data_IF_373781614710
#
_entry.id   IF_373781614710
#
_cell.length_a   1.000
_cell.length_b   1.000
_cell.length_c   1.000
_cell.angle_alpha   90.00
_cell.angle_beta   90.00
_cell.angle_gamma   90.00
#
_symmetry.space_group_name_H-M   'P 1'
#
loop_
_entity.id
_entity.type
_entity.pdbx_description
1 polymer ?
#
# COMPACT_ATOMS: atom_id res chain seq x y z
N UNK A 1 5.00 -12.70 8.66
CA UNK A 1 3.92 -11.84 8.85
C UNK A 1 2.48 -12.43 7.77
N UNK A 2 1.22 -12.64 7.30
CA UNK A 2 1.01 -12.98 6.30
C UNK A 2 0.86 -12.27 5.09
N UNK A 3 0.85 -10.68 5.56
CA UNK A 3 0.88 -10.05 4.47
C UNK A 3 2.53 -9.32 3.99
N UNK A 4 3.51 -9.83 4.69
CA UNK A 4 4.87 -9.74 4.36
C UNK A 4 5.59 -10.13 2.87
N UNK A 5 4.31 -10.42 1.88
CA UNK A 5 5.02 -11.00 0.53
C UNK A 5 4.16 -9.97 -0.31
N UNK A 6 3.61 -8.78 0.46
CA UNK A 6 2.83 -8.01 -0.41
C UNK A 6 3.85 -6.55 -0.92
N UNK A 7 5.36 -6.64 -0.57
CA UNK A 7 6.58 -5.27 -0.84
C UNK A 7 6.83 -5.91 -2.52
N UNK A 8 6.30 -4.87 -3.16
CA UNK A 8 6.55 -4.70 -4.47
C UNK A 8 5.14 -5.22 -5.29
N UNK A 9 4.34 -5.46 -4.81
CA UNK A 9 3.00 -5.57 -5.33
C UNK A 9 2.32 -4.01 -5.72
N UNK A 10 1.29 -4.46 -6.44
CA UNK A 10 0.09 -3.45 -6.89
C UNK A 10 -0.16 -2.90 -5.81
N UNK A 11 -0.67 -1.49 -5.58
CA UNK A 11 -1.35 -0.82 -4.20
C UNK A 11 -3.14 -1.46 -4.52
N UNK A 12 -3.52 -1.48 -5.65
CA UNK A 12 -5.12 -1.72 -5.84
C UNK A 12 -4.55 -3.18 -5.70
N UNK A 13 -4.26 -4.21 -6.34
CA UNK A 13 -4.24 -5.57 -6.01
C UNK A 13 -4.43 -6.05 -4.64
N UNK A 14 -3.09 -5.25 -3.90
CA UNK A 14 -3.03 -5.16 -2.42
C UNK A 14 -4.24 -5.14 -2.19
N UNK A 15 -4.68 -3.52 -1.93
CA UNK A 15 -6.05 -3.69 -1.03
C UNK A 15 -7.09 -4.71 -1.31
N UNK A 16 -7.39 -5.12 -2.84
CA UNK A 16 -8.71 -6.43 -3.01
C UNK A 16 -8.19 -7.41 -2.15
N UNK A 17 -6.96 -7.80 -2.20
CA UNK A 17 -6.88 -9.11 -1.20
C UNK A 17 -6.89 -8.93 0.53
N UNK A 18 -6.35 -7.54 1.09
CA UNK A 18 -6.68 -7.32 2.42
C UNK A 18 -7.93 -6.77 3.05
N UNK A 19 -9.00 -6.07 1.76
CA UNK A 19 -9.86 -5.23 2.56
C UNK A 19 -11.36 -6.58 2.94
N UNK A 20 -10.92 -7.63 2.17
CA UNK A 20 -11.57 -9.19 3.21
C UNK A 20 -11.40 -9.51 4.27
N UNK A 21 -10.62 -8.70 4.75
CA UNK A 21 -9.91 -9.94 5.99
C UNK A 21 -9.25 -8.46 7.14
N UNK A 22 -8.94 -7.16 7.14
CA UNK A 22 -9.19 -6.48 7.99
C UNK A 22 -8.87 -4.98 7.44
N UNK A 23 -8.88 -4.31 8.29
CA UNK A 23 -8.80 -2.99 7.69
C UNK A 23 -7.64 -1.99 7.12
N UNK A 24 -7.57 -1.20 6.56
CA UNK A 24 -6.17 -1.18 5.68
C UNK A 24 -5.99 0.78 5.85
N UNK A 25 -4.92 1.16 6.41
CA UNK A 25 -4.65 2.41 6.60
C UNK A 25 -3.16 2.61 4.82
N UNK A 26 -3.01 3.74 4.05
CA UNK A 26 -2.36 3.75 3.25
C UNK A 26 -1.61 5.02 3.74
N UNK A 27 -0.44 4.72 4.00
CA UNK A 27 0.38 6.45 4.45
C UNK A 27 1.61 6.73 3.02
N UNK A 28 1.68 7.24 2.49
CA UNK A 28 2.45 7.79 1.39
C UNK A 28 3.30 8.59 2.09
N UNK A 29 4.80 7.67 1.19
CA UNK A 29 5.86 7.57 2.01
C UNK A 29 6.86 8.51 1.21
N UNK A 30 6.06 8.67 -0.07
CA UNK A 30 7.65 9.71 -1.39
C UNK A 30 6.83 10.74 -2.07
N UNK A 31 6.01 11.32 -1.32
CA UNK A 31 5.16 12.86 -1.25
C UNK A 31 4.65 12.48 -2.68
N UNK A 32 3.81 12.27 -3.19
CA UNK A 32 2.59 12.27 -3.46
C UNK A 32 1.92 13.28 -3.81
N UNK A 33 3.02 14.65 -3.41
CA UNK A 33 2.66 16.11 -3.37
C UNK A 33 3.09 16.88 -4.25
N UNK A 34 2.85 16.07 -6.08
CA UNK A 34 3.06 16.83 -7.19
C UNK A 34 1.92 16.48 -8.07
N UNK A 35 1.26 16.94 -8.68
CA UNK A 35 0.32 16.92 -9.63
C UNK A 35 0.19 15.58 -10.12
N UNK A 36 -1.26 15.56 -9.87
CA UNK A 36 -1.67 14.81 -11.40
C UNK A 36 -1.16 14.71 -12.59
N UNK A 37 -0.87 13.15 -12.06
CA UNK A 37 -1.09 12.16 -13.63
C UNK A 37 -0.09 10.89 -13.09
N UNK A 38 -0.07 10.38 -11.63
CA UNK A 38 0.42 9.00 -11.49
C UNK A 38 -1.03 8.31 -11.34
N UNK A 39 0.01 7.22 -12.52
CA UNK A 39 -1.17 6.12 -12.36
C UNK A 39 -1.26 5.09 -11.21
N UNK A 40 -2.06 4.81 -10.61
CA UNK A 40 -2.54 4.39 -9.68
C UNK A 40 -1.64 2.72 -9.70
N UNK A 41 -1.82 2.44 -10.98
CA UNK A 41 -1.38 1.22 -11.37
C UNK A 41 0.32 0.98 -11.03
N UNK A 42 1.06 2.31 -11.02
CA UNK A 42 2.31 2.05 -10.60
C UNK A 42 2.66 2.77 -9.34
N UNK A 43 1.91 2.13 -8.73
CA UNK A 43 2.25 2.55 -7.07
C UNK A 43 2.27 0.94 -6.60
N UNK A 44 3.27 1.14 -5.61
CA UNK A 44 3.97 -0.38 -5.26
C UNK A 44 4.28 -0.05 -3.72
N UNK A 45 3.74 -1.53 -2.99
CA UNK A 45 4.01 -1.16 -1.50
C UNK A 45 5.69 -1.40 -1.27
N UNK A 46 6.28 -0.57 -0.30
CA UNK A 46 7.13 -0.74 -0.31
C UNK A 46 8.01 -1.13 1.60
N UNK A 47 6.52 -0.95 2.22
CA UNK A 47 6.48 -1.35 3.53
C UNK A 47 5.22 -1.99 4.27
N UNK A 48 5.33 -2.78 4.63
CA UNK A 48 3.95 -3.57 5.26
C UNK A 48 4.52 -2.95 6.78
N UNK A 49 3.27 -2.37 7.54
CA UNK A 49 3.67 -2.20 8.88
C UNK A 49 2.34 -2.84 9.70
N UNK A 50 2.08 -3.85 10.78
CA UNK A 50 0.97 -4.00 11.58
C UNK A 50 0.89 -3.26 12.66
N UNK A 51 -0.76 -2.27 13.09
CA UNK A 51 -0.85 -1.39 13.99
C UNK A 51 -1.47 -1.61 14.16
N UNK A 52 -2.31 -2.55 15.48
CA UNK A 52 -3.22 -3.08 15.87
C UNK A 52 -4.07 -3.87 14.86
N UNK A 53 -5.22 -3.54 15.27
CA UNK A 53 -6.26 -3.79 14.02
C UNK A 53 -6.56 -3.65 12.14
N UNK A 54 -5.01 -2.70 12.09
CA UNK A 54 -5.33 -2.12 11.11
C UNK A 54 -3.96 -2.66 10.40
N UNK A 55 -3.81 -2.58 8.84
CA UNK A 55 -2.31 -2.64 8.23
C UNK A 55 -2.10 -1.24 7.55
N UNK A 56 -1.20 -0.92 7.83
CA UNK A 56 -0.93 0.24 7.73
C UNK A 56 0.62 -0.24 6.26
N UNK A 57 -0.23 0.06 5.36
CA UNK A 57 0.51 0.13 3.56
C UNK A 57 1.39 1.63 3.29
N UNK A 58 2.42 1.44 3.42
CA UNK A 58 3.95 2.58 2.95
C UNK A 58 3.78 2.31 1.74
N UNK A 59 3.58 3.01 0.49
CA UNK A 59 3.94 2.77 -0.70
C UNK A 59 5.00 4.08 -1.56
N UNK A 60 5.06 3.97 -2.67
CA UNK A 60 6.13 4.55 -3.20
C UNK A 60 5.85 4.47 -5.04
N UNK A 61 6.22 5.43 -5.87
CA UNK A 61 6.14 5.25 -7.04
C UNK A 61 7.62 4.87 -8.04
N UNK A 62 7.09 3.54 -8.49
CA UNK A 62 8.14 3.03 -9.05
C UNK A 62 8.06 3.07 -11.56
#
# INVERSE_FOLDING_TARGET
MKYSNLLGYNLIDAIKFIELDKKIEIRNTYGLNKRLNVNLEDIRIVKVLEENDCLVLKVGFF
#
